data_IF_627797561860
#
_entry.id   IF_627797561860
#
_cell.length_a   1.000
_cell.length_b   1.000
_cell.length_c   1.000
_cell.angle_alpha   90.00
_cell.angle_beta   90.00
_cell.angle_gamma   90.00
#
_symmetry.space_group_name_H-M   'P 1'
#
loop_
_entity.id
_entity.type
_entity.pdbx_description
1 polymer ?
#
# COMPACT_ATOMS: atom_id res chain seq x y z
N UNK A 1 19.48 -5.90 -24.89
CA UNK A 1 18.00 -5.57 -25.49
C UNK A 1 16.82 -4.95 -24.61
N UNK A 2 16.91 -5.32 -23.01
CA UNK A 2 16.06 -4.61 -21.98
C UNK A 2 16.41 -3.18 -21.94
N UNK A 3 17.36 -2.84 -21.76
CA UNK A 3 18.15 -1.09 -21.53
C UNK A 3 18.01 -0.15 -22.84
N UNK A 4 17.65 -1.35 -23.80
CA UNK A 4 16.98 -0.37 -25.12
C UNK A 4 15.56 -0.25 -25.59
N UNK A 5 14.96 -0.85 -24.87
CA UNK A 5 12.87 -0.41 -25.26
C UNK A 5 12.63 -0.44 -23.78
N UNK A 6 13.27 -0.88 -22.64
CA UNK A 6 12.60 -0.95 -20.92
C UNK A 6 13.45 -0.82 -20.52
N UNK A 7 14.25 0.70 -20.63
CA UNK A 7 15.19 1.17 -19.51
C UNK A 7 14.78 1.20 -18.25
N UNK A 8 13.23 2.26 -17.96
CA UNK A 8 13.02 2.01 -16.56
C UNK A 8 12.62 1.15 -15.81
N UNK A 9 12.15 -0.27 -16.28
CA UNK A 9 11.76 -1.19 -16.01
C UNK A 9 13.23 -1.97 -15.68
N UNK A 10 13.71 -1.73 -16.43
CA UNK A 10 15.38 -2.70 -16.55
C UNK A 10 15.89 -2.14 -15.36
N UNK A 11 16.18 -0.96 -14.99
CA UNK A 11 16.70 -0.41 -13.76
C UNK A 11 15.78 -0.17 -12.20
N UNK A 12 14.67 -1.24 -12.57
CA UNK A 12 14.01 -1.42 -11.49
C UNK A 12 13.15 -0.78 -11.11
N UNK A 13 12.45 0.35 -11.99
CA UNK A 13 11.62 0.89 -12.32
C UNK A 13 11.58 2.17 -10.88
N UNK A 14 12.42 2.93 -10.81
CA UNK A 14 12.50 3.81 -9.59
C UNK A 14 11.84 4.89 -10.03
N UNK A 15 11.46 5.81 -9.15
CA UNK A 15 11.16 7.24 -9.17
C UNK A 15 12.32 8.49 -8.35
N UNK A 16 12.21 9.14 -9.51
CA UNK A 16 13.26 10.17 -8.69
C UNK A 16 12.87 11.49 -8.21
N UNK A 17 13.29 12.10 -7.59
CA UNK A 17 13.00 13.36 -6.99
C UNK A 17 13.92 14.37 -6.70
N UNK A 18 14.82 15.06 -7.27
CA UNK A 18 15.87 16.04 -7.17
C UNK A 18 17.19 15.10 -7.22
N UNK A 19 17.03 14.72 -8.12
CA UNK A 19 18.41 13.47 -8.43
C UNK A 19 18.40 12.08 -7.73
N UNK A 20 17.73 12.30 -6.76
CA UNK A 20 17.66 11.31 -5.63
C UNK A 20 16.89 10.26 -6.04
N UNK A 21 16.82 8.87 -6.05
CA UNK A 21 15.86 7.87 -5.99
C UNK A 21 15.08 8.07 -4.48
N UNK A 22 13.76 8.20 -4.59
CA UNK A 22 12.73 8.25 -3.54
C UNK A 22 12.18 6.91 -3.51
N UNK A 23 11.90 5.86 -4.64
CA UNK A 23 10.91 4.96 -4.21
C UNK A 23 11.06 4.05 -5.76
N UNK A 24 10.03 3.10 -5.97
CA UNK A 24 9.70 2.22 -6.60
C UNK A 24 8.51 1.91 -6.86
N UNK A 25 7.78 1.82 -8.09
CA UNK A 25 6.89 1.69 -8.58
C UNK A 25 6.05 -0.30 -8.40
N UNK A 26 7.23 -1.12 -8.43
CA UNK A 26 7.61 -2.46 -7.87
C UNK A 26 7.43 -3.00 -6.68
N UNK A 27 7.63 -1.81 -5.61
CA UNK A 27 8.43 -2.19 -4.15
C UNK A 27 8.13 -0.98 -3.19
N UNK A 28 7.28 -1.80 -2.44
CA UNK A 28 6.22 -0.71 -1.09
C UNK A 28 7.13 -0.72 -0.14
N UNK A 29 6.93 0.31 0.33
CA UNK A 29 7.42 1.50 1.52
C UNK A 29 6.81 1.50 3.24
N UNK A 30 7.30 1.89 3.97
CA UNK A 30 6.68 1.89 4.94
C UNK A 30 6.12 3.36 5.37
N UNK A 31 4.80 3.46 4.87
CA UNK A 31 3.99 4.45 4.96
C UNK A 31 3.76 4.70 6.55
N UNK A 32 3.90 5.32 7.86
CA UNK A 32 3.76 5.18 8.93
C UNK A 32 3.09 6.61 9.60
N UNK A 33 3.09 7.54 8.93
CA UNK A 33 1.98 8.82 9.43
C UNK A 33 0.88 9.14 9.04
N UNK A 34 -0.07 9.36 10.20
CA UNK A 34 -1.38 9.09 9.65
C UNK A 34 -1.88 10.16 8.69
N UNK A 35 -1.19 10.93 7.87
CA UNK A 35 -1.31 11.83 6.87
C UNK A 35 -1.01 10.90 5.77
N UNK A 36 -1.14 9.69 5.20
CA UNK A 36 -0.55 8.92 4.02
C UNK A 36 -1.54 7.61 4.20
N UNK A 37 -1.72 7.29 3.27
CA UNK A 37 -2.22 6.05 2.96
C UNK A 37 -1.22 4.84 3.57
N UNK A 38 -1.64 3.95 4.22
CA UNK A 38 -0.66 2.98 4.65
C UNK A 38 -0.76 1.64 3.95
N UNK A 39 0.30 1.27 3.61
CA UNK A 39 0.49 -0.30 3.12
C UNK A 39 0.53 -1.40 3.73
N UNK A 40 0.02 -2.64 3.28
CA UNK A 40 -0.26 -3.58 3.62
C UNK A 40 1.12 -4.00 5.19
N UNK A 41 1.12 -4.34 6.28
CA UNK A 41 1.50 -5.16 7.17
C UNK A 41 2.67 -6.01 6.52
N UNK A 42 3.92 -5.35 6.40
CA UNK A 42 4.68 -5.93 6.09
C UNK A 42 5.67 -7.43 7.22
N UNK A 43 6.63 -8.10 6.87
CA UNK A 43 7.09 -9.31 7.51
C UNK A 43 8.59 -9.43 6.97
N UNK A 44 9.29 -8.16 6.22
CA UNK A 44 10.36 -8.58 5.78
C UNK A 44 11.13 -7.78 6.32
N UNK A 45 12.33 -8.11 7.09
CA UNK A 45 13.52 -7.65 7.87
C UNK A 45 12.73 -7.00 8.92
N UNK A 46 13.00 -5.88 8.93
CA UNK A 46 12.36 -4.90 10.42
C UNK A 46 10.78 -4.19 10.17
N UNK A 47 10.40 -4.75 8.77
CA UNK A 47 9.16 -3.86 7.89
C UNK A 47 9.72 -3.20 6.81
N UNK A 48 9.44 -3.62 5.61
CA UNK A 48 9.40 -3.37 4.62
C UNK A 48 10.71 -3.11 3.75
N UNK A 49 11.84 -4.27 4.62
CA UNK A 49 13.18 -4.19 3.91
C UNK A 49 13.65 -4.59 2.93
N UNK A 50 14.11 -4.32 1.66
CA UNK A 50 14.67 -4.27 0.57
C UNK A 50 15.40 -5.85 0.40
N UNK A 51 16.43 -5.84 1.57
CA UNK A 51 17.37 -6.64 1.66
C UNK A 51 16.98 -8.14 1.95
N UNK A 52 15.61 -8.31 2.82
CA UNK A 52 14.76 -9.51 3.63
C UNK A 52 13.49 -9.36 3.54
N UNK A 53 13.62 -9.45 1.78
CA UNK A 53 11.86 -10.22 1.49
C UNK A 53 11.49 -11.35 1.76
N UNK A 54 10.17 -11.22 2.42
CA UNK A 54 9.88 -12.48 3.13
C UNK A 54 8.21 -12.70 3.67
N UNK A 55 7.05 -13.66 3.87
CA UNK A 55 6.44 -13.38 4.50
C UNK A 55 6.59 -13.95 5.60
N UNK A 56 5.04 -13.91 6.57
CA UNK A 56 5.24 -14.35 7.97
C UNK A 56 5.57 -15.22 8.48
N UNK A 57 4.82 -16.31 7.32
CA UNK A 57 4.82 -17.80 6.91
C UNK A 57 4.21 -18.52 8.40
N UNK A 58 3.58 -17.92 8.70
CA UNK A 58 2.39 -18.41 9.90
C UNK A 58 1.32 -19.09 9.84
N UNK A 59 1.42 -20.90 10.17
CA UNK A 59 -0.02 -21.56 9.89
C UNK A 59 -0.92 -20.87 10.34
N UNK A 60 -2.60 -21.42 9.19
CA UNK A 60 -3.37 -20.77 9.93
C UNK A 60 -3.79 -20.81 11.66
N UNK A 61 -3.68 -21.89 12.26
CA UNK A 61 -3.54 -22.48 13.55
C UNK A 61 -2.91 -21.61 14.54
N UNK A 62 -2.15 -20.83 14.24
CA UNK A 62 -1.41 -20.19 14.63
C UNK A 62 -1.39 -19.21 15.99
N UNK A 63 -1.49 -19.35 17.08
CA UNK A 63 -1.70 -17.99 18.14
C UNK A 63 -1.07 -16.67 18.06
N UNK A 64 -0.05 -16.55 17.16
CA UNK A 64 0.93 -15.04 17.02
C UNK A 64 0.32 -14.97 15.47
N UNK A 65 -0.06 -15.74 14.75
CA UNK A 65 -0.92 -14.84 13.87
C UNK A 65 -2.34 -14.00 14.30
N UNK A 66 -3.02 -15.05 14.87
CA UNK A 66 -3.96 -14.37 16.01
C UNK A 66 -3.57 -12.74 16.15
N UNK A 67 -2.90 -13.52 17.10
CA UNK A 67 -2.40 -11.32 17.92
C UNK A 67 -1.87 -11.02 17.22
N UNK A 68 -1.32 -10.89 15.76
CA UNK A 68 -0.85 -9.84 14.86
C UNK A 68 -2.20 -9.68 14.20
N UNK A 69 -3.14 -10.38 14.15
CA UNK A 69 -4.57 -9.87 13.10
C UNK A 69 -5.36 -9.19 13.87
N UNK A 70 -5.50 -9.74 15.40
CA UNK A 70 -5.46 -8.49 16.45
C UNK A 70 -5.32 -7.18 16.67
N UNK A 71 -3.94 -7.06 16.73
CA UNK A 71 -3.53 -5.26 17.02
C UNK A 71 -3.46 -4.76 15.91
N UNK A 72 -3.62 -5.72 14.42
CA UNK A 72 -3.44 -4.66 13.27
C UNK A 72 -5.52 -4.30 13.00
N UNK A 73 -5.92 -4.98 13.01
CA UNK A 73 -7.57 -4.70 13.32
C UNK A 73 -8.11 -3.26 14.06
N UNK A 74 -7.44 -3.90 15.78
CA UNK A 74 -7.61 -2.31 16.75
C UNK A 74 -6.76 -1.59 16.50
N UNK A 75 -5.94 -1.51 15.55
CA UNK A 75 -5.12 -0.40 15.22
C UNK A 75 -6.31 0.27 14.29
N UNK A 76 -6.68 -0.52 13.14
CA UNK A 76 -7.64 -0.06 11.89
C UNK A 76 -8.86 0.51 12.84
N UNK A 77 -9.56 0.11 13.66
CA UNK A 77 -10.61 0.76 14.45
C UNK A 77 -10.33 2.25 14.88
N UNK A 78 -9.27 2.36 15.57
CA UNK A 78 -8.56 3.52 15.80
C UNK A 78 -8.50 4.59 15.55
N UNK A 79 -8.68 4.17 13.82
CA UNK A 79 -7.75 5.17 12.55
C UNK A 79 -9.53 5.24 12.20
N UNK A 80 -10.76 4.94 12.82
CA UNK A 80 -11.89 5.47 12.28
C UNK A 80 -12.45 4.30 11.37
N UNK A 81 -12.04 2.97 10.87
CA UNK A 81 -12.59 2.20 10.02
C UNK A 81 -13.46 1.17 10.39
N UNK A 82 -14.79 1.62 9.88
CA UNK A 82 -16.09 1.04 10.71
C UNK A 82 -16.29 0.16 9.71
N UNK A 83 -17.21 -0.68 9.82
CA UNK A 83 -17.94 -2.25 8.78
C UNK A 83 -16.56 -3.25 8.86
N UNK A 84 -17.49 -4.06 7.83
CA UNK A 84 -16.16 -4.72 7.60
C UNK A 84 -14.84 -4.37 6.90
N UNK A 85 -13.54 -5.06 7.93
CA UNK A 85 -12.28 -4.61 7.29
C UNK A 85 -11.86 -5.41 6.35
N UNK A 86 -11.43 -4.47 5.17
CA UNK A 86 -10.98 -5.32 3.83
C UNK A 86 -9.31 -6.11 4.48
N UNK A 87 -9.00 -7.25 4.22
CA UNK A 87 -8.17 -8.69 4.56
C UNK A 87 -7.02 -7.78 4.05
N UNK A 88 -6.40 -6.82 3.66
CA UNK A 88 -4.95 -6.05 3.00
C UNK A 88 -4.34 -5.48 4.31
N UNK A 89 -5.79 -4.81 4.88
CA UNK A 89 -5.22 -4.15 5.84
C UNK A 89 -4.88 -4.37 7.11
N UNK A 90 -5.42 -5.91 7.27
CA UNK A 90 -4.95 -7.24 8.24
C UNK A 90 -4.27 -8.10 8.16
N UNK A 91 -3.58 -8.06 7.31
CA UNK A 91 -3.36 -9.66 6.56
C UNK A 91 -1.46 -9.30 6.01
N UNK A 92 -0.57 -10.07 6.16
CA UNK A 92 0.81 -10.05 5.60
C UNK A 92 0.45 -10.06 4.47
N UNK A 93 1.50 -9.59 2.98
CA UNK A 93 1.66 -9.88 2.19
C UNK A 93 3.10 -10.68 2.30
N UNK A 94 2.61 -11.47 0.96
CA UNK A 94 3.65 -12.82 0.97
C UNK A 94 4.67 -12.55 0.36
N UNK A 95 5.73 -11.20 -0.18
CA UNK A 95 6.59 -11.08 -0.14
C UNK A 95 6.88 -9.70 1.05
N UNK A 96 6.49 -9.51 1.94
CA UNK A 96 6.83 -8.71 2.60
C UNK A 96 6.90 -6.91 1.85
N UNK A 97 7.17 -7.10 0.91
CA UNK A 97 7.36 -5.68 0.05
C UNK A 97 6.44 -5.57 -1.24
N UNK A 98 5.10 -5.28 -0.86
CA UNK A 98 3.77 -5.37 -1.69
C UNK A 98 3.73 -3.94 -1.83
N UNK A 99 3.48 -3.35 -2.87
CA UNK A 99 3.35 -1.96 -3.28
C UNK A 99 1.68 -1.79 -3.62
N UNK A 100 0.97 -2.50 -3.00
CA UNK A 100 -0.48 -2.55 -3.90
C UNK A 100 -1.28 -2.71 -2.42
N UNK A 101 -2.89 -2.43 -2.86
CA UNK A 101 -3.40 -2.99 -1.91
C UNK A 101 -4.95 -2.74 -3.13
N UNK A 102 -6.18 -3.74 -2.39
CA UNK A 102 -7.00 -3.37 -3.29
C UNK A 102 -7.95 -2.05 -2.88
N UNK A 103 -8.93 -1.68 -4.00
CA UNK A 103 -9.50 -0.14 -3.83
C UNK A 103 -10.41 -0.38 -2.85
N UNK A 104 -10.48 -1.58 -1.91
CA UNK A 104 -11.98 -1.46 -0.92
C UNK A 104 -10.68 -1.13 0.56
N UNK A 105 -9.72 -1.56 0.51
CA UNK A 105 -8.48 -1.11 1.53
C UNK A 105 -8.10 0.25 1.63
N UNK A 106 -8.30 0.60 0.22
CA UNK A 106 -7.57 2.33 -0.02
C UNK A 106 -8.64 2.94 0.18
N UNK A 107 -10.37 2.99 0.26
CA UNK A 107 -11.58 3.78 0.76
C UNK A 107 -11.65 3.67 1.98
N UNK A 108 -11.15 2.48 2.72
CA UNK A 108 -11.84 2.06 4.09
C UNK A 108 -10.56 3.24 5.00
N UNK A 109 -9.16 3.76 3.97
CA UNK A 109 -8.40 4.82 4.71
C UNK A 109 -9.01 6.32 4.59
N UNK A 110 -9.99 6.81 3.54
CA UNK A 110 -10.31 7.79 3.32
C UNK A 110 -10.36 8.93 4.30
N UNK A 111 -11.35 8.21 4.80
CA UNK A 111 -11.98 9.30 6.38
C UNK A 111 -10.46 9.53 6.94
N UNK A 112 -9.83 8.93 7.51
CA UNK A 112 -8.62 9.30 8.14
C UNK A 112 -7.78 10.00 7.32
N UNK A 113 -7.33 9.66 6.30
CA UNK A 113 -6.63 10.24 5.54
C UNK A 113 -6.82 12.15 5.41
N UNK A 114 -8.38 12.44 4.95
CA UNK A 114 -9.04 13.69 4.76
C UNK A 114 -9.10 14.27 5.82
N UNK A 115 -9.56 14.05 6.91
CA UNK A 115 -9.22 14.36 7.96
C UNK A 115 -8.03 15.14 8.83
N UNK A 116 -6.47 14.42 8.70
CA UNK A 116 -5.70 14.54 8.79
C UNK A 116 -5.02 15.53 7.97
N UNK A 117 -5.31 15.70 6.85
CA UNK A 117 -4.69 16.32 5.60
C UNK A 117 -5.55 17.62 5.50
N UNK A 118 -7.23 18.00 6.50
CA UNK A 118 -7.56 18.99 5.95
C UNK A 118 -8.38 19.13 4.68
N UNK A 119 -8.35 17.87 3.81
CA UNK A 119 -8.95 17.68 2.34
C UNK A 119 -10.68 17.27 2.65
N UNK A 120 -11.50 17.61 2.14
CA UNK A 120 -12.77 17.29 1.40
C UNK A 120 -12.19 15.42 1.30
N UNK A 121 -13.35 14.82 2.20
CA UNK A 121 -13.10 13.27 1.87
C UNK A 121 -13.79 12.54 0.36
N UNK A 122 -14.42 13.85 -0.65
CA UNK A 122 -14.60 12.98 -1.52
C UNK A 122 -13.58 13.47 -2.77
N UNK A 123 -12.95 14.38 -2.57
CA UNK A 123 -11.34 14.85 -2.80
C UNK A 123 -10.38 13.97 -2.95
N UNK A 124 -10.20 13.44 -1.68
CA UNK A 124 -9.62 12.43 -1.33
C UNK A 124 -9.96 10.49 -1.85
N UNK A 125 -11.45 10.56 -2.18
CA UNK A 125 -11.99 9.27 -3.01
C UNK A 125 -11.72 9.63 -4.22
N UNK A 126 -11.88 10.59 -4.61
CA UNK A 126 -11.68 10.83 -6.53
C UNK A 126 -9.92 10.48 -6.87
N UNK A 127 -9.12 11.16 -6.09
CA UNK A 127 -7.68 10.36 -6.00
C UNK A 127 -7.82 8.64 -5.84
N UNK A 128 -8.39 8.24 -4.56
CA UNK A 128 -8.40 6.68 -4.63
C UNK A 128 -8.66 6.32 -6.05
N UNK A 129 -9.82 6.85 -6.64
CA UNK A 129 -10.57 6.14 -7.80
C UNK A 129 -10.14 6.56 -9.19
N UNK A 130 -9.02 7.44 -9.16
CA UNK A 130 -8.18 7.91 -10.28
C UNK A 130 -6.56 6.54 -10.44
N UNK A 131 -6.54 6.42 -9.02
CA UNK A 131 -5.26 5.46 -8.79
C UNK A 131 -5.57 3.78 -9.20
N UNK A 132 -7.22 3.34 -9.29
CA UNK A 132 -7.14 1.98 -9.39
C UNK A 132 -6.81 2.05 -10.92
N UNK A 133 -5.61 0.37 -10.62
CA UNK A 133 -5.89 -0.22 -11.91
C UNK A 133 -5.92 -1.48 -11.82
N UNK A 134 -6.98 -1.53 -13.34
CA UNK A 134 -8.08 -2.86 -13.47
C UNK A 134 -7.19 -4.06 -13.91
N UNK A 135 -7.29 -5.23 -13.85
CA UNK A 135 -7.08 -6.12 -14.16
C UNK A 135 -6.30 -6.39 -15.68
N UNK A 136 -4.95 -6.74 -15.77
CA UNK A 136 -4.78 -7.23 -16.86
C UNK A 136 -5.67 -7.88 -18.38
N UNK A 137 -5.79 -6.82 -18.95
CA UNK A 137 -6.60 -7.46 -20.31
C UNK A 137 -8.22 -7.25 -19.81
N UNK A 138 -8.48 -7.29 -18.17
CA UNK A 138 -9.82 -7.00 -17.74
C UNK A 138 -9.78 -8.63 -17.40
N UNK A 139 -8.81 -9.21 -17.16
CA UNK A 139 -9.30 -10.80 -16.96
C UNK A 139 -8.69 -11.27 -16.43
N UNK A 140 -6.83 -10.90 -16.02
CA UNK A 140 -5.68 -11.34 -14.77
C UNK A 140 -5.66 -10.58 -13.75
N UNK A 141 -5.67 -10.83 -12.79
CA UNK A 141 -5.34 -10.66 -11.40
C UNK A 141 -6.95 -9.37 -10.94
N UNK A 142 -5.91 -8.93 -9.59
CA UNK A 142 -7.25 -8.04 -9.26
C UNK A 142 -7.26 -6.79 -9.20
N UNK A 143 -8.05 -5.70 -9.43
CA UNK A 143 -8.27 -4.54 -8.99
C UNK A 143 -6.99 -3.71 -7.86
N UNK A 144 -6.61 -2.93 -8.34
CA UNK A 144 -5.18 -2.44 -7.23
C UNK A 144 -5.27 -1.22 -7.22
N UNK A 145 -4.52 -0.65 -5.99
CA UNK A 145 -4.10 0.58 -5.87
C UNK A 145 -2.58 0.78 -5.05
N UNK A 146 -1.54 1.59 -6.31
CA UNK A 146 -0.20 1.54 -5.70
C UNK A 146 -0.30 2.55 -5.10
N UNK A 147 0.30 2.37 -3.93
CA UNK A 147 0.10 3.40 -2.92
C UNK A 147 1.39 4.33 -2.69
N UNK A 148 2.34 4.10 -3.07
CA UNK A 148 3.42 4.86 -3.47
C UNK A 148 2.89 6.29 -4.43
N UNK A 149 2.47 5.21 -5.61
CA UNK A 149 1.94 6.59 -6.24
C UNK A 149 0.41 7.56 -5.86
N UNK A 150 -0.17 6.83 -5.14
CA UNK A 150 -1.08 7.39 -4.45
C UNK A 150 -1.12 8.32 -3.55
N UNK A 151 0.14 8.26 -2.54
CA UNK A 151 0.63 8.77 -1.86
C UNK A 151 1.02 10.34 -2.27
N UNK A 152 2.06 10.17 -3.38
CA UNK A 152 2.36 11.28 -3.94
C UNK A 152 1.45 12.18 -5.11
N UNK A 153 0.07 11.47 -5.52
CA UNK A 153 -0.79 11.85 -6.16
C UNK A 153 -1.55 12.97 -4.81
N UNK A 154 -1.40 12.31 -3.55
CA UNK A 154 -1.66 12.52 -2.11
C UNK A 154 -1.05 14.31 -2.18
N UNK A 155 0.37 14.57 -2.23
CA UNK A 155 1.09 15.21 -1.77
C UNK A 155 0.85 16.48 -3.25
N UNK A 156 0.55 16.25 -3.95
CA UNK A 156 0.27 16.84 -5.10
C UNK A 156 -1.14 17.74 -5.14
N UNK A 157 -2.05 17.49 -4.21
CA UNK A 157 -3.33 18.18 -4.26
C UNK A 157 -3.33 19.10 -2.67
N UNK A 158 -2.44 20.10 -2.63
CA UNK A 158 -2.20 21.46 -2.14
C UNK A 158 -3.21 21.80 -1.74
#
# INVERSE_FOLDING_TARGET
IGQAIFPAQANGSLIMANGKAIGSTVVGQAFTTDRYFQTRPSAAGKGYDGLASSGSNYGPTSQALVDRTKADVAKRRAEGVTGPLPADLATASGSGLDPDLSPASAYAQVARVARTRGLPADKVRALVTANVDGPLFGILGEPRVNVFALNRALDATR
#
